data_IF_439196095316
#
_entry.id   IF_439196095316
#
_cell.length_a   1.000
_cell.length_b   1.000
_cell.length_c   1.000
_cell.angle_alpha   90.00
_cell.angle_beta   90.00
_cell.angle_gamma   90.00
#
_symmetry.space_group_name_H-M   'P 1'
#
loop_
_entity.id
_entity.type
_entity.pdbx_description
1 polymer ?
#
# COMPACT_ATOMS: atom_id res chain seq x y z
N UNK A 1 -22.92 -1.22 26.04
CA UNK A 1 -22.68 -0.93 24.12
C UNK A 1 -22.36 0.33 23.99
N UNK A 2 -21.30 0.27 23.25
CA UNK A 2 -20.11 -0.34 22.85
C UNK A 2 -19.20 0.60 22.76
N UNK A 3 -17.92 -0.34 23.05
CA UNK A 3 -16.53 0.54 23.07
C UNK A 3 -16.48 1.46 21.43
N UNK A 4 -15.95 2.18 21.85
CA UNK A 4 -14.97 2.98 20.92
C UNK A 4 -13.90 2.81 20.23
N UNK A 5 -13.47 1.86 19.17
CA UNK A 5 -12.63 1.33 18.34
C UNK A 5 -11.67 2.79 18.29
N UNK A 6 -10.77 2.84 18.60
CA UNK A 6 -9.43 3.64 18.68
C UNK A 6 -8.62 3.69 17.07
N UNK A 7 -8.71 3.39 15.84
CA UNK A 7 -8.12 3.23 14.84
C UNK A 7 -8.18 4.35 13.65
N UNK A 8 -6.94 5.02 13.97
CA UNK A 8 -6.93 6.61 13.32
C UNK A 8 -6.93 5.91 11.44
N UNK A 9 -7.89 6.41 10.92
CA UNK A 9 -7.35 6.86 9.52
C UNK A 9 -8.86 8.60 8.91
N UNK A 10 -8.36 9.15 10.49
CA UNK A 10 -9.18 10.34 10.02
C UNK A 10 -7.83 11.33 9.27
N UNK A 11 -7.33 10.73 8.00
CA UNK A 11 -6.30 11.96 7.33
C UNK A 11 -6.37 11.47 5.99
N UNK A 12 -8.17 10.96 5.27
CA UNK A 12 -8.60 11.23 4.07
C UNK A 12 -10.01 11.67 4.24
N UNK A 13 -10.19 12.93 4.54
CA UNK A 13 -11.54 13.80 4.31
C UNK A 13 -11.40 14.28 2.28
N UNK A 14 -11.90 14.20 1.87
CA UNK A 14 -11.96 14.34 0.12
C UNK A 14 -12.55 16.09 0.93
N UNK A 15 -11.86 16.88 0.65
CA UNK A 15 -11.90 18.59 1.21
C UNK A 15 -10.27 19.18 1.95
N UNK A 16 -9.50 18.44 2.36
CA UNK A 16 -8.23 18.80 2.42
C UNK A 16 -7.15 18.83 1.65
N UNK A 17 -7.94 19.53 0.75
CA UNK A 17 -6.88 19.72 -0.58
C UNK A 17 -5.37 20.37 -0.53
N UNK A 18 -5.19 20.97 0.64
CA UNK A 18 -4.28 22.25 0.98
C UNK A 18 -2.28 21.58 1.06
N UNK A 19 -2.88 20.71 1.93
CA UNK A 19 -1.20 19.99 2.63
C UNK A 19 -0.52 18.94 1.81
N UNK A 20 -0.93 18.77 0.83
CA UNK A 20 0.52 17.92 -0.61
C UNK A 20 -0.06 18.94 -1.67
N UNK A 21 1.23 19.76 -2.16
CA UNK A 21 1.21 19.85 -3.20
C UNK A 21 1.64 18.58 -4.23
N UNK A 22 1.30 18.70 -5.44
CA UNK A 22 1.47 17.59 -6.73
C UNK A 22 3.23 17.62 -6.65
N UNK A 23 3.49 18.71 -5.88
CA UNK A 23 5.21 18.69 -6.35
C UNK A 23 5.93 18.82 -4.92
N UNK A 24 5.62 18.10 -4.20
CA UNK A 24 5.76 17.65 -2.70
C UNK A 24 6.74 16.70 -2.85
N UNK A 25 8.60 17.05 -2.76
CA UNK A 25 9.48 16.68 -3.52
C UNK A 25 9.60 14.73 -1.81
N UNK A 26 9.40 14.94 -0.77
CA UNK A 26 9.36 13.71 -0.25
C UNK A 26 8.23 12.63 -0.81
N UNK A 27 6.90 13.27 -1.44
CA UNK A 27 5.99 12.15 -1.57
C UNK A 27 6.61 11.94 -2.98
N UNK A 28 7.11 12.52 -3.97
CA UNK A 28 7.93 11.83 -5.04
C UNK A 28 8.86 10.86 -4.20
N UNK A 29 9.83 11.24 -3.78
CA UNK A 29 10.49 9.90 -3.30
C UNK A 29 9.96 8.91 -2.11
N UNK A 30 9.02 9.33 -1.74
CA UNK A 30 8.28 7.89 -1.28
C UNK A 30 7.47 6.65 -2.42
N UNK A 31 7.34 7.62 -3.01
CA UNK A 31 6.31 6.90 -4.27
C UNK A 31 7.64 6.04 -5.05
N UNK A 32 8.72 6.61 -5.76
CA UNK A 32 9.98 5.72 -6.10
C UNK A 32 10.65 4.67 -5.04
N UNK A 33 10.58 4.99 -3.80
CA UNK A 33 10.92 4.37 -2.69
C UNK A 33 10.07 3.04 -2.88
N UNK A 34 8.61 3.09 -2.91
CA UNK A 34 7.51 2.34 -2.81
C UNK A 34 7.59 1.19 -3.99
N UNK A 35 7.62 1.99 -4.89
CA UNK A 35 7.90 1.53 -6.19
C UNK A 35 8.94 0.16 -6.88
N UNK A 36 10.39 1.02 -6.18
CA UNK A 36 11.47 0.04 -5.54
C UNK A 36 11.10 -1.07 -4.95
N UNK A 37 10.48 -1.06 -4.27
CA UNK A 37 10.25 -2.36 -3.17
C UNK A 37 9.03 -3.45 -4.15
N UNK A 38 8.13 -2.40 -4.46
CA UNK A 38 7.74 -3.50 -5.46
C UNK A 38 8.05 -4.59 -6.58
N UNK A 39 8.89 -3.74 -6.87
CA UNK A 39 10.09 -3.98 -8.37
C UNK A 39 10.57 -5.35 -7.49
N UNK A 40 11.50 -5.08 -6.46
CA UNK A 40 11.99 -5.63 -5.61
C UNK A 40 11.55 -7.45 -5.10
N UNK A 41 10.10 -7.09 -5.04
CA UNK A 41 9.26 -8.12 -4.38
C UNK A 41 9.27 -8.72 -5.42
N UNK A 42 8.65 -8.42 -6.90
CA UNK A 42 7.94 -8.84 -8.26
C UNK A 42 9.17 -9.85 -8.70
N UNK A 43 9.96 -9.29 -8.77
CA UNK A 43 11.38 -9.97 -9.35
C UNK A 43 12.24 -10.90 -8.53
N UNK A 44 11.96 -10.82 -6.98
CA UNK A 44 12.08 -12.04 -6.39
C UNK A 44 11.95 -13.23 -7.02
N UNK A 45 13.22 -14.39 -7.61
CA UNK A 45 12.87 -15.55 -7.77
C UNK A 45 12.86 -16.97 -7.09
N UNK A 46 12.01 -16.64 -5.62
CA UNK A 46 11.80 -17.48 -5.06
C UNK A 46 10.54 -18.64 -5.37
N UNK A 47 10.13 -19.26 -5.81
CA UNK A 47 8.67 -20.44 -6.48
C UNK A 47 7.90 -20.29 -5.02
N UNK A 48 8.20 -20.90 -3.75
CA UNK A 48 7.13 -20.22 -2.90
C UNK A 48 6.51 -19.29 -2.37
N UNK A 49 6.59 -18.03 -3.33
CA UNK A 49 6.25 -16.86 -2.79
C UNK A 49 5.32 -16.57 -4.51
N UNK A 50 5.40 -17.02 -5.35
CA UNK A 50 4.59 -16.67 -6.45
C UNK A 50 3.09 -16.25 -6.26
N UNK A 51 2.28 -17.24 -4.91
CA UNK A 51 1.16 -16.23 -4.46
C UNK A 51 1.10 -15.27 -3.88
N UNK A 52 2.34 -14.87 -3.11
CA UNK A 52 2.42 -13.88 -2.80
C UNK A 52 2.45 -12.38 -3.68
N UNK A 53 2.90 -12.91 -4.67
CA UNK A 53 3.48 -12.11 -6.05
C UNK A 53 2.55 -11.67 -6.83
N UNK A 54 1.49 -13.00 -7.25
CA UNK A 54 0.43 -12.81 -7.57
C UNK A 54 -0.63 -11.73 -6.94
N UNK A 55 -0.64 -12.14 -5.51
CA UNK A 55 -1.70 -11.27 -4.60
C UNK A 55 -1.50 -9.77 -4.90
N UNK A 56 0.33 -9.17 -5.16
CA UNK A 56 0.55 -7.87 -5.16
C UNK A 56 0.16 -7.52 -6.51
N UNK A 57 0.43 -8.00 -7.54
CA UNK A 57 -0.34 -8.02 -8.87
C UNK A 57 -1.54 -7.29 -9.10
N UNK A 58 -2.42 -8.02 -8.56
CA UNK A 58 -3.64 -8.17 -8.32
C UNK A 58 -4.35 -6.10 -7.56
N UNK A 59 -3.34 -6.29 -6.84
CA UNK A 59 -3.65 -4.90 -5.60
C UNK A 59 -2.85 -4.04 -6.58
N UNK A 60 -1.86 -4.13 -7.49
CA UNK A 60 -1.81 -2.82 -8.53
C UNK A 60 -2.84 -2.51 -9.84
N UNK A 61 -3.08 -3.60 -10.38
CA UNK A 61 -4.16 -3.68 -11.17
C UNK A 61 -5.53 -3.01 -10.46
N UNK A 62 -5.98 -3.07 -8.88
CA UNK A 62 -6.92 -2.16 -8.90
C UNK A 62 -6.82 -0.84 -8.48
N UNK A 63 -4.89 -0.45 -7.82
CA UNK A 63 -4.87 0.77 -7.61
C UNK A 63 -4.16 1.65 -9.12
N UNK A 64 -4.26 1.79 -9.78
CA UNK A 64 -3.51 2.52 -11.26
C UNK A 64 -3.00 3.70 -10.72
N UNK A 65 -1.48 4.32 -10.91
CA UNK A 65 -0.88 5.29 -10.73
C UNK A 65 -0.65 5.19 -8.93
N UNK A 66 -1.19 4.16 -8.17
CA UNK A 66 -1.54 4.55 -6.76
C UNK A 66 -0.14 3.15 -6.26
N UNK A 67 0.86 3.37 -6.50
CA UNK A 67 1.80 1.81 -5.70
C UNK A 67 1.88 2.10 -4.40
N UNK A 68 1.97 3.00 -3.73
CA UNK A 68 1.77 2.93 -2.29
C UNK A 68 0.09 2.32 -1.65
N UNK A 69 -1.17 2.70 -2.57
CA UNK A 69 -2.25 1.85 -1.82
C UNK A 69 -2.01 0.44 -1.98
N UNK A 70 -1.57 0.07 -3.40
CA UNK A 70 -1.72 -1.48 -3.71
C UNK A 70 -0.60 -1.88 -2.34
N UNK A 71 0.38 -1.47 -2.27
CA UNK A 71 1.19 -2.00 -1.30
C UNK A 71 0.87 -2.42 0.20
N UNK A 72 0.20 -1.13 0.51
CA UNK A 72 -0.66 -1.11 1.49
C UNK A 72 -1.87 -2.53 1.71
N UNK A 73 -2.29 -1.99 0.75
CA UNK A 73 -3.75 -2.92 0.81
C UNK A 73 -2.93 -4.57 0.57
N UNK A 74 -1.45 -4.99 0.49
CA UNK A 74 -1.01 -6.02 0.34
C UNK A 74 -0.46 -6.31 1.56
N UNK A 75 0.04 -5.40 2.31
CA UNK A 75 0.51 -6.15 3.63
C UNK A 75 -0.74 -5.84 4.54
N UNK A 76 -1.73 -5.09 4.65
CA UNK A 76 -2.97 -5.18 5.37
C UNK A 76 -3.25 -7.05 5.10
N UNK A 77 -3.80 -7.53 3.64
CA UNK A 77 -4.23 -8.69 3.65
C UNK A 77 -2.80 -9.99 4.45
N UNK A 78 -2.19 -9.67 3.87
CA UNK A 78 -0.80 -10.78 4.54
C UNK A 78 -1.07 -10.57 6.13
N UNK A 79 -1.09 -9.26 6.94
CA UNK A 79 -0.92 -9.31 8.32
C UNK A 79 -2.45 -9.93 8.76
N UNK A 80 -3.26 -9.87 8.37
CA UNK A 80 -4.69 -10.28 8.33
C UNK A 80 -4.50 -11.89 8.05
N UNK A 81 -3.94 -12.15 7.12
CA UNK A 81 -3.59 -14.00 6.57
C UNK A 81 -2.75 -14.70 8.00
N UNK A 82 -2.11 -13.29 8.81
CA UNK A 82 -1.00 -14.14 9.65
C UNK A 82 -1.34 -14.35 10.98
N UNK A 83 -2.69 -13.88 11.60
CA UNK A 83 -3.12 -13.96 12.79
C UNK A 83 -3.91 -15.46 12.55
N UNK A 84 -4.33 -16.68 13.57
CA UNK A 84 -4.76 -17.35 13.69
C UNK A 84 -6.00 -17.32 13.90
#
# INVERSE_FOLDING_TARGET
MAGTPFFGLELYRPGDSHLYSPADPELLLLQVQVTEIIRSVLEAGDPGKEDVRARLRAHLARNPGHPELALLAHLQERHSASQP
#
